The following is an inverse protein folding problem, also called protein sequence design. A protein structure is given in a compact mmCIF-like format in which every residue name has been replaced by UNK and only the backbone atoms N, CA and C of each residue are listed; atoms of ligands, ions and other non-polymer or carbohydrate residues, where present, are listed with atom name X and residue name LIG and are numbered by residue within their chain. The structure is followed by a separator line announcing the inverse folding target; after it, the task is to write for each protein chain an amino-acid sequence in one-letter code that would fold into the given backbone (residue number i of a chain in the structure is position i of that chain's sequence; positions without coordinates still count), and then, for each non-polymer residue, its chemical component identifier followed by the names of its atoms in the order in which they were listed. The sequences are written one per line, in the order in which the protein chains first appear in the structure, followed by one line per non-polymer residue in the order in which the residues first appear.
data_IF_468411269379
#
_entry.id   IF_468411269379
#
_cell.length_a   1.000
_cell.length_b   1.000
_cell.length_c   1.000
_cell.angle_alpha   90.00
_cell.angle_beta   90.00
_cell.angle_gamma   90.00
#
_symmetry.space_group_name_H-M   'P 1'
#
loop_
_entity.id
_entity.type
_entity.pdbx_description
1 polymer ?
#
# COMPACT_ATOMS: atom_id res chain seq x y z
N UNK A 1 -6.00 -6.00 -13.15
CA UNK A 1 -5.32 -4.83 -13.28
C UNK A 1 -5.89 -3.55 -13.57
N UNK A 2 -6.31 -3.33 -14.67
CA UNK A 2 -6.79 -1.82 -15.01
C UNK A 2 -7.73 -1.40 -13.61
N UNK A 3 -8.69 -2.31 -13.41
CA UNK A 3 -9.85 -1.94 -11.83
C UNK A 3 -9.03 -0.98 -11.21
N UNK A 4 -8.41 -1.88 -10.14
CA UNK A 4 -7.44 -1.81 -9.60
C UNK A 4 -6.99 -0.51 -9.43
N UNK A 5 -5.67 -0.15 -10.85
CA UNK A 5 -4.95 1.12 -10.93
C UNK A 5 -6.21 2.06 -11.51
N UNK A 6 -6.92 1.76 -11.96
CA UNK A 6 -8.21 3.30 -11.44
C UNK A 6 -8.70 3.35 -10.75
N UNK A 7 -9.11 2.63 -9.26
CA UNK A 7 -9.57 2.93 -7.80
C UNK A 7 -8.37 3.71 -7.49
N UNK A 8 -7.22 3.78 -7.16
CA UNK A 8 -6.43 4.40 -6.98
C UNK A 8 -6.26 5.90 -7.61
N UNK A 9 -6.25 5.55 -8.91
CA UNK A 9 -6.14 7.01 -9.83
C UNK A 9 -6.86 8.34 -9.24
N UNK A 10 -8.18 7.77 -8.92
CA UNK A 10 -9.03 8.48 -8.18
C UNK A 10 -8.99 8.51 -6.82
N UNK A 11 -8.35 7.99 -5.95
CA UNK A 11 -8.00 8.34 -4.64
C UNK A 11 -7.78 9.41 -4.15
N UNK A 12 -8.27 10.33 -3.40
CA UNK A 12 -7.20 11.64 -2.89
C UNK A 12 -6.34 10.98 -1.51
N UNK A 13 -4.92 12.02 -2.09
CA UNK A 13 -4.07 11.61 -1.59
C UNK A 13 -3.25 10.42 -1.56
N UNK A 14 -3.41 10.36 -3.19
CA UNK A 14 -2.63 8.68 -3.61
C UNK A 14 -2.19 8.71 -4.92
N UNK A 15 -0.50 8.98 -4.64
CA UNK A 15 -0.52 9.04 -6.05
C UNK A 15 0.11 7.58 -6.91
N UNK A 16 -0.01 7.40 -8.31
CA UNK A 16 -0.05 6.12 -8.94
C UNK A 16 1.03 6.46 -10.18
N UNK A 17 2.40 6.04 -9.80
CA UNK A 17 3.18 6.21 -10.86
C UNK A 17 3.80 5.06 -11.35
N UNK A 18 3.51 5.06 -12.93
CA UNK A 18 4.29 3.86 -13.81
C UNK A 18 5.63 4.24 -13.78
N UNK A 19 6.68 3.14 -13.24
CA UNK A 19 8.24 2.84 -13.76
C UNK A 19 7.96 2.13 -14.66
N UNK A 20 9.66 1.99 -15.06
CA UNK A 20 9.52 0.86 -16.35
C UNK A 20 9.29 -0.64 -16.49
N UNK A 21 8.77 -0.97 -15.25
CA UNK A 21 9.10 -2.34 -14.93
C UNK A 21 7.27 -2.54 -13.99
N UNK A 22 6.62 -2.13 -13.47
CA UNK A 22 5.41 -2.04 -12.68
C UNK A 22 5.12 -0.40 -12.61
N UNK A 23 3.63 -0.79 -11.74
CA UNK A 23 2.72 0.84 -11.32
C UNK A 23 3.13 0.86 -9.77
N UNK A 24 3.75 1.52 -9.19
CA UNK A 24 3.58 1.68 -7.96
C UNK A 24 2.78 2.73 -7.39
N UNK A 25 2.02 2.44 -6.18
CA UNK A 25 0.96 3.13 -5.90
C UNK A 25 1.38 3.88 -4.13
N UNK A 26 1.67 5.26 -3.76
CA UNK A 26 1.86 5.94 -2.85
C UNK A 26 1.09 6.23 -2.59
N UNK A 27 1.15 6.96 -0.88
CA UNK A 27 0.42 7.73 -0.04
C UNK A 27 1.32 8.84 -0.14
N UNK A 28 0.38 9.98 -0.32
CA UNK A 28 1.25 11.84 0.19
C UNK A 28 0.43 11.86 1.45
N UNK A 29 0.94 12.04 2.70
CA UNK A 29 0.56 12.20 4.08
C UNK A 29 1.08 13.74 3.92
N UNK A 30 -0.42 14.61 4.25
CA UNK A 30 -0.82 15.94 4.22
C UNK A 30 -0.11 16.61 4.84
N UNK A 31 0.41 16.56 5.68
CA UNK A 31 1.07 17.60 6.41
C UNK A 31 2.66 17.42 6.44
N UNK A 32 3.17 16.58 5.93
CA UNK A 32 4.77 16.55 4.90
C UNK A 32 4.88 16.56 3.76
N UNK A 33 4.12 16.14 2.90
CA UNK A 33 3.82 15.54 1.56
C UNK A 33 5.13 14.90 1.41
N UNK A 34 5.21 13.88 2.09
CA UNK A 34 6.18 13.04 2.10
C UNK A 34 5.52 11.79 1.49
N UNK A 35 6.05 10.64 0.86
CA UNK A 35 5.49 9.43 -0.03
C UNK A 35 5.35 8.15 0.88
N UNK A 36 4.74 7.58 1.04
CA UNK A 36 4.53 6.05 1.81
C UNK A 36 4.03 5.17 0.45
N UNK A 37 4.91 3.95 0.18
CA UNK A 37 5.08 2.92 -0.78
C UNK A 37 4.03 2.14 -0.32
N UNK A 38 2.79 1.55 -0.40
CA UNK A 38 1.74 1.12 -0.26
C UNK A 38 2.08 -0.63 -0.94
N UNK A 39 1.91 -0.62 -2.23
CA UNK A 39 1.99 -1.70 -3.31
C UNK A 39 2.47 -1.15 -4.42
N UNK A 40 3.22 -2.47 -5.29
CA UNK A 40 2.94 -2.63 -6.57
C UNK A 40 2.94 -3.40 -7.55
N UNK A 41 2.41 -2.91 -8.59
CA UNK A 41 2.35 -4.18 -9.55
C UNK A 41 3.37 -4.48 -10.96
N UNK A 42 3.66 -5.54 -10.78
CA UNK A 42 4.95 -5.48 -11.77
C UNK A 42 3.76 -5.78 -12.99
N UNK A 43 4.40 -5.50 -14.42
CA UNK A 43 4.09 -5.97 -15.88
C UNK A 43 3.60 -7.39 -16.13
N UNK A 44 3.97 -8.06 -15.78
CA UNK A 44 3.87 -9.65 -15.67
C UNK A 44 3.09 -10.18 -14.66
N UNK A 45 1.67 -9.10 -13.93
CA UNK A 45 0.40 -9.20 -13.51
C UNK A 45 1.27 -9.85 -11.37
N UNK A 46 2.24 -9.22 -11.37
CA UNK A 46 1.84 -9.53 -9.93
C UNK A 46 2.41 -8.12 -8.70
N UNK A 47 1.67 -8.51 -7.64
CA UNK A 47 1.33 -7.52 -6.43
C UNK A 47 2.25 -7.93 -5.42
N UNK A 48 2.76 -6.69 -5.41
CA UNK A 48 4.13 -6.73 -4.10
C UNK A 48 4.11 -5.98 -3.20
N UNK A 49 4.16 -5.88 -1.94
CA UNK A 49 4.06 -5.08 -0.70
C UNK A 49 5.29 -4.86 -0.12
N UNK A 50 5.78 -4.01 0.32
CA UNK A 50 6.51 -3.54 1.36
C UNK A 50 6.44 -3.23 2.82
N UNK A 51 5.74 -3.72 3.52
CA UNK A 51 5.33 -3.39 4.58
C UNK A 51 6.70 -2.40 5.25
N UNK A 52 7.77 -3.46 5.49
CA UNK A 52 9.42 -2.59 6.54
C UNK A 52 9.10 -1.13 5.80
N UNK A 53 9.12 -1.31 4.28
CA UNK A 53 9.24 0.46 3.56
C UNK A 53 8.45 1.16 4.36
N UNK A 54 7.04 0.42 4.17
CA UNK A 54 6.13 1.73 4.56
C UNK A 54 6.05 1.62 6.28
N UNK A 55 6.65 1.31 6.71
CA UNK A 55 6.68 1.34 8.41
C UNK A 55 8.01 2.65 8.51
N UNK A 56 9.25 1.80 7.70
CA UNK A 56 10.35 3.12 7.92
C UNK A 56 10.13 4.63 7.49
N UNK A 57 9.46 4.79 5.99
CA UNK A 57 8.75 5.90 5.09
C UNK A 57 7.40 6.80 6.45
N UNK A 58 7.08 5.96 7.35
CA UNK A 58 5.97 6.12 7.95
C UNK A 58 6.51 7.28 9.62
N UNK A 59 7.73 6.65 10.07
CA UNK A 59 8.79 6.75 11.35
C UNK A 59 9.47 7.93 10.63
N UNK A 60 9.52 8.47 9.35
CA UNK A 60 10.46 8.79 8.61
C UNK A 60 9.67 10.73 8.90
N UNK A 61 8.37 10.22 8.82
CA UNK A 61 7.34 11.52 8.72
C UNK A 61 7.16 11.45 10.03
N UNK A 62 7.48 11.25 10.97
CA UNK A 62 7.13 11.32 12.67
C UNK A 62 5.64 10.23 13.01
N UNK A 63 5.37 9.41 12.50
CA UNK A 63 4.31 8.27 12.93
C UNK A 63 4.24 7.51 13.46
N UNK A 64 4.03 6.57 14.11
CA UNK A 64 4.42 5.43 14.29
C UNK A 64 3.83 4.63 13.61
N UNK A 65 4.52 4.25 12.52
CA UNK A 65 4.96 3.34 11.39
C UNK A 65 4.15 2.02 11.68
N UNK A 66 5.20 1.40 13.27
CA UNK A 66 5.04 -0.10 13.79
C UNK A 66 3.42 -0.13 13.93
N UNK A 67 3.03 0.39 14.53
CA UNK A 67 1.51 0.31 15.14
C UNK A 67 0.31 0.57 14.04
N UNK A 68 0.67 1.60 13.49
CA UNK A 68 -0.10 1.74 11.67
C UNK A 68 0.12 0.97 10.73
N UNK A 69 1.27 -0.07 10.85
CA UNK A 69 1.23 -1.28 9.81
C UNK A 69 0.90 -2.65 10.48
N UNK A 70 0.62 -2.60 11.67
CA UNK A 70 0.25 -3.57 12.73
C UNK A 70 -1.02 -4.55 11.85
N UNK A 71 -2.29 -3.85 11.66
CA UNK A 71 -3.11 -4.55 11.05
C UNK A 71 -3.02 -4.98 9.31
N UNK A 72 -2.17 -3.61 8.95
CA UNK A 72 -1.99 -3.87 7.20
C UNK A 72 -1.06 -5.45 7.04
N UNK A 73 0.13 -5.23 7.86
CA UNK A 73 0.65 -6.24 7.25
C UNK A 73 0.39 -7.82 7.88
N UNK A 74 -0.72 -7.71 8.60
CA UNK A 74 -1.14 -9.01 9.06
C UNK A 74 -2.28 -9.43 7.92
N UNK A 75 -2.94 -8.06 7.59
CA UNK A 75 -4.15 -8.90 6.67
C UNK A 75 -3.57 -9.19 5.14
N UNK A 76 -2.93 -8.05 4.76
CA UNK A 76 -2.17 -8.07 3.44
C UNK A 76 -1.30 -9.40 3.19
N UNK A 77 -0.54 -9.98 4.12
CA UNK A 77 -0.35 -11.92 3.81
C UNK A 77 -0.74 -12.55 4.01
N UNK A 78 -2.03 -12.40 4.89
CA UNK A 78 -3.45 -13.33 4.09
C UNK A 78 -4.05 -13.26 2.93
N UNK A 79 -4.17 -12.23 2.55
CA UNK A 79 -5.07 -11.79 1.09
C UNK A 79 -3.82 -11.84 0.07
N UNK A 80 -2.52 -12.35 0.26
CA UNK A 80 -1.45 -12.32 -0.75
C UNK A 80 -1.14 -13.74 -0.54
N UNK A 81 -1.41 -14.35 0.35
CA UNK A 81 -1.06 -15.86 0.57
C UNK A 81 0.11 -15.93 1.09
N UNK A 82 0.85 -15.01 1.37
CA UNK A 82 2.37 -14.73 1.59
C UNK A 82 2.87 -15.43 2.60
N UNK A 83 3.97 -16.84 2.43
CA UNK A 83 4.38 -17.86 3.73
C UNK A 83 5.50 -17.02 4.24
N UNK A 84 6.39 -16.04 3.08
CA UNK A 84 7.42 -15.19 3.74
C UNK A 84 7.01 -13.78 4.11
N UNK A 85 7.99 -12.88 4.59
CA UNK A 85 8.05 -11.69 4.64
C UNK A 85 7.71 -10.73 3.46
N UNK A 86 8.53 -11.02 2.40
CA UNK A 86 8.84 -10.81 1.24
C UNK A 86 8.53 -11.88 0.16
N UNK A 87 7.43 -11.13 -0.41
CA UNK A 87 7.31 -11.73 -2.20
C UNK A 87 5.88 -11.37 -2.75
N UNK A 88 5.85 -11.31 -3.91
CA UNK A 88 4.58 -10.88 -5.03
C UNK A 88 3.44 -12.05 -5.39
N UNK A 89 2.39 -12.20 -5.08
CA UNK A 89 1.29 -12.95 -5.41
C UNK A 89 0.85 -12.53 -7.37
N UNK A 90 0.54 -13.46 -7.64
CA UNK A 90 -0.16 -13.17 -9.12
C UNK A 90 -1.58 -12.27 -9.00
N UNK A 91 -1.65 -11.85 -9.85
CA UNK A 91 -2.77 -10.57 -9.30
C UNK A 91 -4.56 -11.92 -9.94
N UNK A 92 -3.90 -12.50 -10.65
CA UNK A 92 -5.13 -13.69 -10.88
C UNK A 92 -5.35 -14.62 -10.16
N UNK A 93 -4.78 -14.54 -9.15
CA UNK A 93 -4.61 -15.62 -7.80
C UNK A 93 -5.14 -15.24 -6.38
N UNK A 94 -5.49 -13.57 -6.26
CA UNK A 94 -5.77 -12.59 -5.34
C UNK A 94 -6.75 -12.42 -4.97
N UNK A 95 -7.78 -12.53 -4.48
CA UNK A 95 -8.97 -11.34 -4.12
C UNK A 95 -8.88 -10.19 -4.47
N UNK A 96 -8.98 -9.56 -5.32
CA UNK A 96 -8.43 -8.08 -6.15
C UNK A 96 -9.61 -7.27 -5.53
N UNK A 97 -10.33 -7.45 -4.89
CA UNK A 97 -11.69 -6.61 -3.84
C UNK A 97 -11.03 -6.80 -2.46
N UNK A 98 -10.63 -8.14 -1.69
CA UNK A 98 -10.53 -8.43 -0.26
C UNK A 98 -8.82 -7.23 -0.28
N UNK A 99 -7.96 -7.35 -1.62
CA UNK A 99 -6.90 -6.50 -1.23
C UNK A 99 -7.18 -4.99 -0.88
N UNK A 100 -8.02 -4.70 -2.24
CA UNK A 100 -8.39 -3.20 -2.27
C UNK A 100 -8.83 -3.31 -0.82
N UNK A 101 -10.08 -3.78 -0.17
CA UNK A 101 -10.14 -3.71 1.48
C UNK A 101 -9.33 -2.80 2.40
N UNK A 102 -7.93 -4.09 2.26
CA UNK A 102 -6.95 -4.05 3.31
C UNK A 102 -6.22 -2.96 2.56
N UNK A 103 -6.07 -2.38 1.88
CA UNK A 103 -5.09 -1.11 1.53
C UNK A 103 -6.05 -0.16 1.63
N UNK A 104 -7.07 -0.05 1.66
CA UNK A 104 -8.10 1.43 1.59
C UNK A 104 -8.59 1.52 3.25
N UNK A 105 -8.42 0.79 3.77
CA UNK A 105 -8.49 0.87 5.70
C UNK A 105 -6.85 1.01 5.70
N UNK A 106 -6.16 0.55 5.57
CA UNK A 106 -4.79 1.23 5.66
C UNK A 106 -4.12 2.90 5.19
N UNK A 107 -4.79 3.07 4.32
CA UNK A 107 -4.68 4.97 3.56
C UNK A 107 -5.89 5.52 4.44
N UNK A 108 -6.99 5.09 4.84
CA UNK A 108 -7.49 5.99 5.72
C UNK A 108 -7.32 5.99 7.28
N UNK A 109 -6.49 4.74 7.80
CA UNK A 109 -5.93 4.51 9.32
C UNK A 109 -5.04 5.98 9.09
N UNK A 110 -3.82 5.56 7.63
CA UNK A 110 -2.92 6.17 8.36
C UNK A 110 -2.98 8.14 7.81
N UNK A 111 -3.83 8.32 7.18
CA UNK A 111 -4.71 9.36 6.88
C UNK A 111 -5.16 10.46 8.44
N UNK A 112 -5.93 9.71 9.04
CA UNK A 112 -6.63 10.09 10.02
C UNK A 112 -5.38 10.03 10.93
N UNK A 113 -4.50 9.64 10.93
CA UNK A 113 -2.71 9.77 11.88
C UNK A 113 -2.29 10.76 11.49
N UNK A 114 -2.50 11.33 10.57
CA UNK A 114 -1.65 12.53 9.95
C UNK A 114 -2.42 13.79 10.46
N UNK A 115 -3.49 13.62 10.41
CA UNK A 115 -4.47 15.11 10.98
C UNK A 115 -4.57 15.51 12.45
N UNK A 116 -4.04 14.43 13.18
CA UNK A 116 -3.78 14.59 14.66
C UNK A 116 -2.94 14.86 15.03
N UNK A 117 -2.06 15.40 14.96
CA UNK A 117 -1.05 15.60 15.41
C UNK A 117 -0.85 17.37 14.95
#
# INVERSE_FOLDING_TARGET
MEKLIAHYREKDGVTVEAVETSIGVKLILQDTGQHVSIFHVSKIGKIYTWVEDAIRQLNEAGLDGKALTASYKTQVRSVLHLIRPYGGMNIMKVDVNAFMQVVDKFIDDVQHASEKE
#
